data_IF_487378457407
#
_entry.id   IF_487378457407
#
_cell.length_a   1.000
_cell.length_b   1.000
_cell.length_c   1.000
_cell.angle_alpha   90.00
_cell.angle_beta   90.00
_cell.angle_gamma   90.00
#
_symmetry.space_group_name_H-M   'P 1'
#
loop_
_entity.id
_entity.type
_entity.pdbx_description
1 polymer ?
#
# COMPACT_ATOMS: atom_id res chain seq x y z
N UNK A 1 11.29 -18.29 6.09
CA UNK A 1 11.17 -17.26 5.12
C UNK A 1 10.19 -16.90 4.11
N UNK A 2 9.62 -16.09 3.76
CA UNK A 2 9.28 -15.70 2.72
C UNK A 2 9.28 -16.00 1.91
N UNK A 3 9.00 -16.52 1.11
CA UNK A 3 9.28 -17.84 -0.34
C UNK A 3 9.42 -16.66 -1.58
N UNK A 4 7.95 -15.46 -1.52
CA UNK A 4 7.81 -14.55 -2.64
C UNK A 4 8.71 -13.46 -1.98
N UNK A 5 9.18 -12.46 -3.55
CA UNK A 5 9.98 -10.83 -3.22
C UNK A 5 9.33 -10.48 -2.57
N UNK A 6 9.77 -9.55 -1.61
CA UNK A 6 8.88 -8.16 -1.34
C UNK A 6 9.05 -6.99 -2.19
N UNK A 7 8.33 -6.07 -2.36
CA UNK A 7 8.46 -4.89 -2.82
C UNK A 7 7.75 -3.78 -1.97
N UNK A 8 8.62 -2.88 -1.54
CA UNK A 8 8.19 -1.63 -0.57
C UNK A 8 8.30 -0.52 -1.14
N UNK A 9 6.83 -0.53 -0.36
CA UNK A 9 6.06 0.46 -2.08
C UNK A 9 5.99 1.94 -1.16
N UNK A 10 5.86 2.92 -1.45
CA UNK A 10 5.44 4.60 -1.10
C UNK A 10 5.29 5.83 -2.15
N UNK A 11 4.13 6.49 -1.69
CA UNK A 11 3.40 7.39 -2.91
C UNK A 11 3.47 8.68 -2.13
N UNK A 12 3.59 9.44 -2.87
CA UNK A 12 3.32 11.27 -2.58
C UNK A 12 2.04 11.57 -3.57
N UNK A 13 1.07 12.44 -2.96
CA UNK A 13 -0.26 12.54 -3.89
C UNK A 13 -0.48 13.95 -3.76
N UNK A 14 -1.39 14.36 -4.65
CA UNK A 14 -1.82 15.70 -4.42
C UNK A 14 -3.21 16.05 -3.34
N UNK A 15 -3.05 14.86 -2.62
CA UNK A 15 -4.17 14.94 -1.39
C UNK A 15 -4.48 13.40 -1.27
N UNK A 16 -5.75 13.57 -0.11
CA UNK A 16 -5.55 12.34 0.80
C UNK A 16 -7.05 11.36 -0.27
N UNK A 17 -8.13 12.25 -0.99
CA UNK A 17 -8.73 11.12 -1.35
C UNK A 17 -9.15 10.59 -2.44
N UNK A 18 -9.20 9.08 -2.54
CA UNK A 18 -8.83 8.59 -3.92
C UNK A 18 -10.21 8.56 -4.73
N UNK A 19 -9.68 8.43 -6.14
CA UNK A 19 -10.11 8.79 -7.62
C UNK A 19 -10.13 10.32 -7.14
N UNK A 20 -9.81 11.21 -6.42
CA UNK A 20 -10.00 12.72 -6.73
C UNK A 20 -8.49 13.13 -6.59
N UNK A 21 -7.99 12.88 -5.54
CA UNK A 21 -6.19 12.99 -5.81
C UNK A 21 -5.37 11.90 -6.56
N UNK A 22 -4.24 12.59 -7.23
CA UNK A 22 -3.02 11.60 -8.23
C UNK A 22 -1.85 11.73 -7.30
N UNK A 23 -1.79 10.90 -8.00
CA UNK A 23 0.28 10.42 -7.28
C UNK A 23 0.54 11.58 -7.95
N UNK A 24 1.71 11.97 -7.78
CA UNK A 24 3.30 13.07 -7.71
C UNK A 24 4.39 12.35 -7.56
N UNK A 25 4.35 11.24 -6.84
CA UNK A 25 5.67 10.70 -6.92
C UNK A 25 5.27 9.06 -6.57
N UNK A 26 6.06 8.05 -6.74
CA UNK A 26 5.82 6.69 -6.54
C UNK A 26 7.32 6.39 -6.42
N UNK A 27 7.71 5.83 -5.72
CA UNK A 27 8.89 5.13 -5.03
C UNK A 27 9.10 3.41 -4.55
N UNK A 28 9.68 2.13 -5.20
CA UNK A 28 9.40 0.95 -5.07
C UNK A 28 11.11 1.08 -4.64
N UNK A 29 10.96 -0.51 -3.59
CA UNK A 29 12.59 -0.99 -3.70
C UNK A 29 11.83 -2.80 -3.48
N UNK A 30 12.65 -3.35 -4.54
CA UNK A 30 11.94 -5.16 -4.77
C UNK A 30 13.18 -5.64 -3.66
N UNK A 31 12.94 -6.40 -2.42
CA UNK A 31 13.99 -7.54 -2.20
C UNK A 31 13.65 -8.93 -1.82
N UNK A 32 14.09 -9.54 -2.53
CA UNK A 32 14.68 -10.91 -2.64
C UNK A 32 16.14 -11.16 -1.77
N UNK A 33 15.86 -12.63 -0.78
CA UNK A 33 17.01 -13.16 -0.49
C UNK A 33 17.54 -12.13 0.71
N UNK A 34 16.70 -11.16 1.60
CA UNK A 34 16.51 -9.73 2.20
C UNK A 34 18.05 -8.90 2.09
N UNK A 35 17.75 -9.08 0.80
CA UNK A 35 18.82 -7.67 -0.14
C UNK A 35 18.10 -6.97 -1.43
N UNK A 36 18.18 -5.74 -1.37
CA UNK A 36 17.31 -5.03 -2.10
C UNK A 36 18.48 -4.91 -3.37
N UNK A 37 17.36 -5.47 -4.47
CA UNK A 37 17.80 -5.98 -5.85
C UNK A 37 17.45 -5.45 -6.96
N UNK A 38 16.30 -4.52 -6.27
CA UNK A 38 16.37 -3.17 -7.53
C UNK A 38 15.41 -2.21 -6.77
N UNK A 39 16.12 -1.02 -7.07
CA UNK A 39 15.25 0.51 -6.58
C UNK A 39 14.81 1.16 -7.93
N UNK A 40 13.69 1.81 -7.71
CA UNK A 40 12.55 2.40 -8.92
C UNK A 40 11.93 3.93 -7.68
N UNK A 41 12.58 4.75 -8.84
CA UNK A 41 11.67 6.25 -8.21
C UNK A 41 11.58 6.99 -9.40
N UNK A 42 10.22 7.49 -9.22
CA UNK A 42 10.01 8.87 -10.16
C UNK A 42 9.10 9.52 -10.23
N UNK A 43 9.40 10.64 -10.26
CA UNK A 43 8.22 12.00 -10.30
C UNK A 43 7.01 11.61 -11.52
N UNK A 44 5.58 11.93 -11.09
CA UNK A 44 4.50 11.42 -11.97
C UNK A 44 4.06 12.76 -12.00
N UNK A 45 3.50 13.18 -13.30
CA UNK A 45 2.53 14.34 -13.67
C UNK A 45 1.13 13.83 -13.31
N UNK A 46 0.35 14.85 -12.28
CA UNK A 46 -0.85 14.49 -11.83
C UNK A 46 -2.49 14.97 -12.75
N UNK A 47 -1.83 15.60 -13.95
CA UNK A 47 -2.43 16.26 -14.13
C UNK A 47 -3.37 17.20 -14.37
N UNK A 48 -2.89 17.71 -13.02
CA UNK A 48 -3.53 18.32 -12.10
C UNK A 48 -2.45 19.30 -10.98
N UNK A 49 -2.78 20.66 -10.73
CA UNK A 49 -1.87 21.56 -10.04
C UNK A 49 -1.65 21.08 -8.65
N UNK A 50 -0.79 20.99 -8.22
CA UNK A 50 -0.38 20.98 -6.68
C UNK A 50 -0.47 22.04 -5.84
N UNK A 51 -0.90 22.03 -4.89
CA UNK A 51 -1.44 22.90 -3.70
C UNK A 51 0.29 23.19 -2.95
N UNK A 52 -0.28 24.71 -2.33
CA UNK A 52 0.77 25.03 -1.48
C UNK A 52 1.18 24.27 -0.21
N UNK A 53 -0.03 23.66 0.18
CA UNK A 53 0.16 23.00 1.41
C UNK A 53 1.14 21.37 1.06
N UNK A 54 0.51 20.69 0.42
CA UNK A 54 1.51 19.18 -0.38
C UNK A 54 2.91 20.13 -0.90
N UNK A 55 3.46 21.10 -1.53
CA UNK A 55 4.32 21.33 -1.88
C UNK A 55 5.01 21.38 -0.83
N UNK A 56 4.25 21.98 0.08
CA UNK A 56 5.28 22.36 1.92
C UNK A 56 5.25 21.30 2.04
N UNK A 57 4.59 20.29 2.64
CA UNK A 57 4.66 18.62 3.63
C UNK A 57 5.80 18.00 2.56
N UNK A 58 5.82 18.11 1.11
CA UNK A 58 6.78 17.02 0.00
C UNK A 58 7.73 17.85 -0.48
N UNK A 59 7.90 19.06 -0.82
CA UNK A 59 9.19 19.89 -1.13
C UNK A 59 8.63 19.45 -2.56
N UNK A 60 7.53 18.88 -3.37
CA UNK A 60 7.42 18.59 -4.21
C UNK A 60 6.74 19.86 -5.39
N UNK A 61 7.16 20.12 -6.28
CA UNK A 61 6.71 21.72 -7.10
C UNK A 61 5.78 21.46 -8.44
N UNK A 62 4.96 22.18 -8.77
CA UNK A 62 4.33 22.13 -10.05
C UNK A 62 5.47 21.82 -11.16
N UNK A 63 6.52 22.86 -11.00
CA UNK A 63 7.87 23.46 -11.68
C UNK A 63 8.61 21.51 -11.86
N UNK A 64 8.64 20.96 -10.40
CA UNK A 64 9.31 19.84 -10.64
C UNK A 64 8.36 18.48 -11.55
N UNK A 65 7.06 19.27 -12.00
CA UNK A 65 6.19 17.85 -12.34
C UNK A 65 5.83 18.23 -13.67
N UNK A 66 6.23 19.56 -14.45
CA UNK A 66 5.95 20.05 -15.88
C UNK A 66 6.54 18.90 -16.68
N UNK A 67 7.85 18.27 -16.52
CA UNK A 67 8.08 17.29 -17.93
C UNK A 67 7.72 15.48 -17.03
N UNK A 68 7.15 15.40 -15.90
CA UNK A 68 7.15 14.01 -15.38
C UNK A 68 5.80 13.57 -16.85
N UNK A 69 6.05 12.00 -16.43
CA UNK A 69 5.48 11.80 -17.36
C UNK A 69 4.07 10.79 -16.40
N UNK A 70 2.93 11.08 -16.89
CA UNK A 70 1.82 10.53 -16.59
C UNK A 70 1.81 9.06 -15.96
N UNK A 71 1.50 8.78 -14.65
CA UNK A 71 1.30 7.93 -13.93
C UNK A 71 1.14 6.25 -14.96
N UNK A 72 0.02 5.75 -15.81
CA UNK A 72 0.45 4.77 -16.86
C UNK A 72 1.38 4.55 -17.35
N UNK A 73 2.48 6.01 -17.92
CA UNK A 73 3.99 5.75 -18.10
C UNK A 73 4.71 5.22 -17.28
N UNK A 74 4.58 5.36 -15.94
CA UNK A 74 5.71 5.82 -15.23
C UNK A 74 5.13 4.23 -14.25
N UNK A 75 3.99 3.73 -14.23
CA UNK A 75 3.96 1.74 -14.29
C UNK A 75 4.41 1.19 -15.23
N UNK A 76 3.92 1.87 -16.49
CA UNK A 76 5.01 0.44 -17.10
C UNK A 76 6.21 0.09 -17.03
N UNK A 77 7.09 1.21 -16.74
CA UNK A 77 8.48 1.05 -16.50
C UNK A 77 8.76 0.20 -15.51
N UNK A 78 8.04 0.10 -14.27
CA UNK A 78 8.36 -0.39 -12.91
C UNK A 78 7.09 -1.75 -12.57
N UNK A 79 6.22 -2.13 -13.62
CA UNK A 79 5.46 -2.97 -13.97
C UNK A 79 6.10 -4.64 -13.12
N UNK A 80 7.02 -4.80 -14.12
CA UNK A 80 7.56 -5.74 -13.69
C UNK A 80 8.31 -6.12 -11.95
N UNK A 81 8.31 -4.93 -11.19
CA UNK A 81 8.61 -5.12 -9.64
C UNK A 81 7.53 -5.68 -9.37
N UNK A 82 6.28 -5.61 -9.82
CA UNK A 82 5.24 -6.32 -9.03
C UNK A 82 5.08 -7.73 -8.92
N UNK A 83 5.35 -8.00 -10.46
CA UNK A 83 5.26 -9.52 -10.27
C UNK A 83 5.78 -10.39 -9.49
N UNK A 84 4.99 -11.45 -9.21
CA UNK A 84 5.01 -12.73 -8.20
C UNK A 84 4.95 -11.90 -6.91
N UNK A 85 5.16 -10.55 -6.69
CA UNK A 85 5.55 -10.08 -5.20
C UNK A 85 4.59 -9.50 -4.03
N UNK A 86 5.06 -9.63 -2.87
CA UNK A 86 3.87 -9.25 -1.94
C UNK A 86 4.30 -7.67 -1.38
N UNK A 87 3.13 -6.99 -2.04
CA UNK A 87 3.07 -5.52 -1.61
C UNK A 87 3.47 -4.74 -0.12
N UNK A 88 4.48 -3.99 0.07
CA UNK A 88 4.49 -3.99 1.68
C UNK A 88 4.53 -2.17 1.62
N UNK A 89 3.90 -1.19 2.23
CA UNK A 89 3.89 0.33 2.81
C UNK A 89 3.16 0.06 4.22
N UNK A 90 3.53 1.26 4.63
CA UNK A 90 3.47 1.76 5.60
C UNK A 90 1.93 3.17 5.70
N UNK A 91 1.15 2.07 6.33
CA UNK A 91 0.03 2.17 5.74
C UNK A 91 -0.62 1.80 4.14
N UNK A 92 -0.29 0.50 4.19
CA UNK A 92 -0.54 0.12 2.82
C UNK A 92 -1.72 -0.14 1.97
N UNK A 93 -2.96 0.10 3.12
CA UNK A 93 -3.98 1.04 2.36
C UNK A 93 -3.84 2.02 1.71
N UNK A 94 -3.50 2.94 1.71
CA UNK A 94 -3.47 4.13 1.37
C UNK A 94 -2.68 4.02 -0.10
N UNK A 95 -1.43 3.97 -0.15
CA UNK A 95 -0.66 3.59 -1.36
C UNK A 95 -1.50 2.09 -2.50
N UNK A 96 -1.03 1.05 -2.06
CA UNK A 96 -2.06 0.19 -2.54
C UNK A 96 -3.61 0.86 -3.48
N UNK A 97 -4.97 1.18 -2.36
CA UNK A 97 -5.42 1.82 -3.42
C UNK A 97 -4.79 2.90 -4.45
N UNK A 98 -4.14 3.97 -3.83
CA UNK A 98 -4.10 5.02 -5.17
C UNK A 98 -3.63 4.20 -5.98
N UNK A 99 -2.70 3.43 -6.21
CA UNK A 99 -2.31 2.90 -7.64
C UNK A 99 -3.22 2.13 -8.08
N UNK A 100 -4.06 1.48 -7.18
CA UNK A 100 -5.13 0.66 -7.55
C UNK A 100 -6.67 1.42 -8.74
N UNK A 101 -6.33 2.39 -8.03
CA UNK A 101 -7.55 3.26 -8.88
C UNK A 101 -6.66 4.44 -9.69
N UNK A 102 -5.71 4.30 -9.98
CA UNK A 102 -4.77 4.97 -11.22
C UNK A 102 -4.99 3.89 -12.25
N UNK A 103 -4.48 2.60 -11.73
CA UNK A 103 -4.55 1.90 -12.59
C UNK A 103 -5.99 1.32 -13.30
N UNK A 104 -7.46 1.16 -12.22
CA UNK A 104 -8.55 0.92 -13.25
C UNK A 104 -9.21 1.89 -13.79
N UNK A 105 -8.73 3.11 -14.35
CA UNK A 105 -9.11 4.28 -14.79
C UNK A 105 -8.30 4.01 -16.76
N UNK A 106 -7.46 2.73 -17.02
CA UNK A 106 -7.48 2.61 -17.90
C UNK A 106 -7.20 0.73 -17.57
N UNK A 107 -8.50 0.76 -17.24
CA UNK A 107 -9.15 -0.76 -17.35
C UNK A 107 -8.24 -1.76 -16.65
N UNK A 108 -6.66 -1.90 -16.25
CA UNK A 108 -6.19 -2.73 -14.91
C UNK A 108 -6.75 -3.33 -14.34
N UNK A 109 -6.63 -3.83 -13.97
CA UNK A 109 -6.90 -5.08 -12.99
C UNK A 109 -5.97 -5.29 -11.91
N UNK A 110 -5.73 -4.37 -10.91
CA UNK A 110 -4.13 -4.65 -9.90
C UNK A 110 -4.78 -5.46 -8.76
N UNK A 111 -4.03 -6.59 -8.58
CA UNK A 111 -4.73 -7.03 -7.18
C UNK A 111 -3.28 -8.10 -6.93
N UNK A 112 -2.43 -7.69 -5.86
CA UNK A 112 -2.08 -8.47 -5.39
C UNK A 112 -1.49 -8.35 -3.82
N UNK A 113 -1.15 -9.36 -3.43
CA UNK A 113 -1.06 -9.58 -1.70
C UNK A 113 -0.54 -8.75 -1.05
N UNK A 114 -0.60 -7.51 -0.08
CA UNK A 114 -0.30 -7.08 0.53
C UNK A 114 -0.22 -6.81 2.25
N UNK A 115 1.02 -6.47 3.03
CA UNK A 115 1.18 -6.48 3.79
C UNK A 115 1.17 -4.45 4.67
N UNK A 116 1.07 -4.41 5.71
CA UNK A 116 0.77 -2.94 6.27
C UNK A 116 1.75 -3.19 7.47
N UNK A 117 2.94 -2.00 7.48
CA UNK A 117 3.77 -2.41 8.83
C UNK A 117 3.29 -1.64 9.85
N UNK A 118 2.70 -0.55 9.63
CA UNK A 118 1.87 -0.24 10.95
C UNK A 118 1.04 -1.28 11.58
N UNK A 119 0.31 -1.73 10.81
CA UNK A 119 -0.14 -3.61 11.59
C UNK A 119 0.47 -4.32 12.23
N UNK A 120 1.82 -5.03 11.87
CA UNK A 120 2.97 -5.20 12.08
C UNK A 120 3.04 -5.08 13.24
N UNK A 121 3.81 -3.35 13.40
CA UNK A 121 4.36 -2.77 14.01
C UNK A 121 3.61 -2.33 15.90
N UNK A 122 1.99 -2.29 15.38
CA UNK A 122 1.61 -2.45 16.38
C UNK A 122 1.11 -3.65 16.99
N UNK A 123 1.31 -5.14 16.50
CA UNK A 123 1.62 -6.31 16.99
C UNK A 123 2.77 -6.60 17.37
N UNK A 124 3.94 -6.08 17.22
CA UNK A 124 5.13 -6.83 17.91
C UNK A 124 5.87 -5.36 19.08
N UNK A 125 5.02 -4.37 18.78
CA UNK A 125 5.30 -3.22 19.83
C UNK A 125 3.83 -2.42 20.59
N UNK A 126 3.40 -3.60 21.30
CA UNK A 126 1.95 -3.27 21.92
C UNK A 126 1.91 -1.82 22.71
N UNK A 127 3.32 -2.24 23.30
CA UNK A 127 3.32 -0.44 24.37
C UNK A 127 3.40 0.61 24.14
N UNK A 128 3.36 0.81 22.45
CA UNK A 128 3.51 2.18 21.81
C UNK A 128 2.02 2.29 21.74
N UNK A 129 1.49 3.61 21.66
CA UNK A 129 0.14 3.98 21.42
C UNK A 129 0.37 4.53 19.85
N UNK A 130 1.35 4.96 19.23
CA UNK A 130 1.85 5.65 18.27
C UNK A 130 2.41 4.68 17.35
N UNK A 131 2.27 4.87 15.88
CA UNK A 131 2.98 3.58 14.93
C UNK A 131 3.28 4.08 13.74
N UNK A 132 3.17 5.84 14.09
CA UNK A 132 3.51 6.50 12.19
C UNK A 132 4.51 5.90 12.46
N UNK A 133 5.35 6.49 10.61
CA UNK A 133 6.50 6.28 10.23
C UNK A 133 7.53 7.24 11.15
N UNK A 134 7.38 8.46 11.72
CA UNK A 134 7.75 9.56 12.06
C UNK A 134 8.16 8.85 13.58
N UNK A 135 7.17 8.52 14.29
CA UNK A 135 7.53 7.83 15.71
C UNK A 135 8.32 6.58 15.93
N UNK A 136 8.28 5.87 14.27
CA UNK A 136 9.20 4.34 14.49
C UNK A 136 10.39 5.19 13.97
N UNK A 137 10.94 6.25 13.22
CA UNK A 137 11.98 6.53 13.39
C UNK A 137 12.53 7.17 14.13
N UNK A 138 12.28 7.70 15.02
CA UNK A 138 12.45 8.64 16.05
C UNK A 138 13.01 7.25 17.09
N UNK A 139 11.89 6.79 17.62
CA UNK A 139 11.64 5.33 18.60
C UNK A 139 13.49 4.62 18.36
N UNK A 140 13.50 4.29 17.06
CA UNK A 140 14.55 3.24 16.57
C UNK A 140 16.09 4.32 15.96
N UNK A 141 16.02 5.58 16.17
CA UNK A 141 17.38 6.15 15.47
C UNK A 141 17.16 5.83 14.09
N UNK A 142 16.40 5.78 13.57
CA UNK A 142 16.62 5.61 11.87
C UNK A 142 16.97 6.82 11.84
N UNK A 143 18.40 7.17 10.70
CA UNK A 143 18.56 8.17 9.82
C UNK A 143 17.66 8.27 8.45
N UNK A 144 17.11 9.48 8.44
CA UNK A 144 16.44 9.77 7.32
C UNK A 144 16.78 11.03 6.88
N UNK A 145 17.45 11.31 5.12
CA UNK A 145 17.78 12.53 4.30
C UNK A 145 16.93 13.66 4.54
N UNK A 146 15.19 13.40 3.89
CA UNK A 146 14.34 13.91 4.37
C UNK A 146 12.92 13.56 4.27
N UNK A 147 11.84 13.85 5.04
CA UNK A 147 10.44 13.50 5.21
C UNK A 147 9.94 13.73 3.62
N UNK A 148 8.63 12.84 3.88
CA UNK A 148 8.01 13.12 3.03
C UNK A 148 8.47 13.30 1.34
N UNK A 149 9.32 12.36 1.35
CA UNK A 149 10.04 12.14 0.17
C UNK A 149 9.56 10.57 0.18
N UNK A 150 8.98 9.95 -0.74
CA UNK A 150 8.87 8.53 -1.17
C UNK A 150 10.04 7.58 -0.69
N UNK A 151 11.12 7.35 -1.62
CA UNK A 151 12.28 6.91 -1.37
C UNK A 151 12.85 6.73 -0.09
N UNK A 152 12.93 7.78 0.69
CA UNK A 152 13.26 8.10 2.33
C UNK A 152 12.77 7.14 3.07
N UNK A 153 11.17 7.27 2.53
CA UNK A 153 10.39 7.02 3.97
C UNK A 153 10.24 5.06 3.79
N UNK A 154 10.41 4.82 2.41
CA UNK A 154 10.37 3.07 2.21
C UNK A 154 12.10 2.99 2.55
N UNK A 155 12.96 3.88 2.58
CA UNK A 155 14.19 3.66 3.14
C UNK A 155 14.40 3.10 4.51
N UNK A 156 13.35 4.70 5.01
CA UNK A 156 12.94 4.21 6.92
C UNK A 156 12.35 3.35 7.02
N UNK A 157 10.97 2.41 6.24
CA UNK A 157 10.68 1.61 6.51
C UNK A 157 11.32 0.39 6.54
N UNK A 158 12.13 0.07 6.06
CA UNK A 158 12.97 -1.38 5.10
C UNK A 158 13.91 -1.54 6.22
N UNK A 159 14.41 0.01 6.85
CA UNK A 159 15.37 -0.08 8.15
C UNK A 159 14.55 -0.79 9.21
N UNK A 160 13.36 -0.23 9.24
CA UNK A 160 12.47 -0.81 10.67
C UNK A 160 12.21 -1.53 10.30
N UNK A 161 11.57 -2.41 9.45
CA UNK A 161 11.42 -3.69 8.98
C UNK A 161 13.08 -4.53 9.13
N UNK A 162 14.13 -4.41 9.20
CA UNK A 162 15.59 -5.21 9.85
C UNK A 162 15.45 -5.39 11.05
N UNK A 163 15.27 -4.24 12.01
CA UNK A 163 15.15 -3.98 13.25
C UNK A 163 14.38 -5.07 13.74
N UNK A 164 12.98 -5.14 13.41
CA UNK A 164 12.09 -5.75 14.04
C UNK A 164 12.70 -7.14 13.63
N UNK A 165 12.93 -7.67 12.92
CA UNK A 165 13.43 -8.93 12.44
C UNK A 165 14.70 -9.04 13.45
N UNK A 166 15.39 -8.08 14.18
CA UNK A 166 16.76 -8.69 14.71
C UNK A 166 15.72 -8.70 16.16
N UNK A 167 15.14 -7.97 16.28
CA UNK A 167 14.51 -7.58 18.09
C UNK A 167 13.23 -8.77 18.29
N UNK A 168 12.47 -9.57 17.43
CA UNK A 168 11.51 -10.45 17.60
C UNK A 168 11.92 -12.01 16.78
N UNK A 169 11.33 -12.87 17.53
CA UNK A 169 11.49 -14.47 17.04
C UNK A 169 10.27 -13.99 15.81
N UNK A 170 11.74 -15.04 14.43
CA UNK A 170 11.13 -14.84 12.93
C UNK A 170 9.86 -15.73 13.22
N UNK A 171 9.43 -16.81 14.39
CA UNK A 171 7.94 -17.39 14.12
C UNK A 171 7.20 -16.49 14.50
N UNK A 172 7.27 -15.46 15.28
CA UNK A 172 5.96 -14.59 15.95
C UNK A 172 5.69 -13.47 14.57
N UNK A 173 6.75 -12.99 13.95
CA UNK A 173 7.15 -11.86 12.65
C UNK A 173 6.28 -12.67 12.02
N UNK A 174 6.76 -13.81 11.77
CA UNK A 174 5.67 -14.60 10.40
C UNK A 174 4.49 -15.41 10.68
N UNK A 175 3.95 -15.70 11.60
CA UNK A 175 2.44 -15.77 12.14
C UNK A 175 2.08 -14.52 11.89
N UNK A 176 2.30 -13.20 12.50
CA UNK A 176 1.47 -12.04 12.24
C UNK A 176 1.41 -11.28 10.51
N UNK A 177 2.45 -11.80 10.07
CA UNK A 177 2.97 -11.76 8.27
C UNK A 177 1.64 -12.34 7.77
N UNK A 178 1.64 -14.01 7.85
CA UNK A 178 0.51 -14.74 7.87
C UNK A 178 -1.06 -14.76 7.72
N UNK A 179 -1.22 -14.34 8.87
CA UNK A 179 -2.71 -13.97 9.29
C UNK A 179 -3.02 -12.54 8.68
N UNK A 180 -1.84 -11.69 8.32
CA UNK A 180 -2.20 -10.72 6.91
C UNK A 180 -2.70 -11.01 5.93
N UNK A 181 -1.79 -12.01 5.17
CA UNK A 181 -2.14 -12.29 3.67
C UNK A 181 -3.49 -13.33 3.86
N UNK A 182 -3.61 -14.29 4.75
CA UNK A 182 -4.52 -14.98 5.02
C UNK A 182 -6.29 -13.99 5.12
N UNK A 183 -6.25 -12.95 5.90
CA UNK A 183 -7.18 -12.26 6.09
C UNK A 183 -7.80 -11.43 4.86
N UNK A 184 -6.83 -11.80 3.65
CA UNK A 184 -7.30 -10.99 2.15
C UNK A 184 -7.66 -12.01 1.03
N UNK A 185 -7.29 -13.22 1.55
CA UNK A 185 -7.81 -14.43 0.86
C UNK A 185 -9.02 -15.18 0.96
N UNK A 186 -9.22 -15.01 2.80
CA UNK A 186 -11.09 -15.16 3.44
C UNK A 186 -12.07 -14.85 3.08
N UNK A 187 -11.89 -13.28 2.46
CA UNK A 187 -12.80 -12.44 1.99
C UNK A 187 -13.72 -12.51 0.95
N UNK A 188 -13.53 -13.35 0.04
CA UNK A 188 -14.18 -14.00 -0.99
C UNK A 188 -13.85 -15.27 -0.97
N UNK A 189 -15.05 -16.13 -0.38
CA UNK A 189 -15.16 -17.35 -1.03
C UNK A 189 -16.25 -17.35 -2.38
N UNK A 190 -16.86 -16.25 -2.84
CA UNK A 190 -17.70 -15.65 -3.72
C UNK A 190 -16.58 -15.35 -4.70
N UNK A 191 -16.69 -15.87 -5.81
CA UNK A 191 -15.53 -15.65 -7.37
C UNK A 191 -15.77 -14.43 -7.97
N UNK A 192 -15.23 -13.62 -8.15
CA UNK A 192 -15.04 -12.77 -8.43
C UNK A 192 -16.13 -12.15 -10.16
N UNK A 193 -16.52 -13.55 -10.92
CA UNK A 193 -17.27 -13.62 -11.61
C UNK A 193 -18.26 -13.51 -10.86
N UNK A 194 -18.90 -13.78 -9.93
CA UNK A 194 -19.91 -13.68 -8.97
C UNK A 194 -20.65 -12.00 -8.70
N UNK A 195 -19.67 -11.70 -8.51
CA UNK A 195 -19.27 -10.10 -7.67
C UNK A 195 -19.34 -9.39 -9.26
N UNK A 196 -19.16 -9.91 -10.18
CA UNK A 196 -18.92 -8.22 -11.74
C UNK A 196 -20.99 -8.77 -12.21
N UNK A 197 -21.05 -9.72 -11.70
CA UNK A 197 -22.90 -10.22 -11.78
C UNK A 197 -23.56 -9.03 -10.93
N UNK A 198 -23.27 -8.79 -9.85
CA UNK A 198 -23.80 -7.78 -8.85
C UNK A 198 -24.66 -6.89 -9.33
N UNK A 199 -25.42 -6.27 -9.44
CA UNK A 199 -26.08 -4.89 -9.21
C UNK A 199 -25.33 -3.61 -9.06
N UNK A 200 -25.02 -2.89 -9.63
CA UNK A 200 -24.51 -1.43 -9.33
C UNK A 200 -25.70 -0.86 -8.71
N UNK A 201 -26.53 -1.00 -7.95
CA UNK A 201 -27.29 -0.28 -7.72
C UNK A 201 -27.66 -0.57 -5.72
N UNK A 202 -28.03 0.85 -5.20
CA UNK A 202 -28.33 0.55 -3.86
C UNK A 202 -29.41 -0.82 -3.34
N UNK A 203 -28.59 -1.39 -2.54
CA UNK A 203 -29.71 -2.45 -1.81
C UNK A 203 -29.05 -3.27 -0.52
N UNK A 204 -29.85 -4.00 -0.24
CA UNK A 204 -29.57 -5.04 1.02
C UNK A 204 -28.82 -6.38 0.59
N UNK A 205 -27.82 -6.74 1.55
CA UNK A 205 -27.11 -8.30 1.28
C UNK A 205 -26.77 -8.39 2.80
N UNK A 206 -27.09 -10.16 2.36
CA UNK A 206 -27.14 -11.23 4.01
C UNK A 206 -25.80 -12.35 3.80
N UNK A 207 -24.91 -12.02 4.24
CA UNK A 207 -24.22 -13.18 4.33
C UNK A 207 -24.68 -14.39 5.57
N UNK A 208 -24.65 -15.80 4.95
CA UNK A 208 -24.88 -16.86 5.79
C UNK A 208 -23.99 -17.61 6.11
N UNK A 209 -24.26 -18.33 6.93
CA UNK A 209 -23.05 -19.66 7.30
C UNK A 209 -23.51 -21.01 6.13
N UNK A 210 -22.77 -22.13 6.37
CA UNK A 210 -23.24 -23.13 5.58
C UNK A 210 -24.48 -23.56 5.83
N UNK A 211 -25.18 -23.20 6.71
CA UNK A 211 -26.34 -24.10 7.53
C UNK A 211 -27.62 -22.77 7.24
N UNK A 212 -27.08 -21.92 6.40
CA UNK A 212 -28.37 -21.29 6.00
C UNK A 212 -28.66 -20.14 6.72
N UNK A 213 -28.08 -19.87 8.00
CA UNK A 213 -28.36 -19.08 9.17
C UNK A 213 -27.80 -17.85 8.97
N UNK A 214 -28.47 -16.57 8.97
CA UNK A 214 -27.82 -15.11 8.61
C UNK A 214 -26.76 -14.71 9.64
N UNK A 215 -25.66 -14.63 9.14
CA UNK A 215 -24.54 -14.21 10.18
C UNK A 215 -24.07 -12.50 9.84
N UNK A 216 -24.73 -12.11 8.71
CA UNK A 216 -24.54 -10.37 8.58
C UNK A 216 -25.70 -9.98 7.94
N UNK A 217 -25.95 -9.08 8.22
CA UNK A 217 -26.97 -7.99 6.85
C UNK A 217 -26.39 -6.45 7.05
N UNK A 218 -26.07 -6.23 5.59
CA UNK A 218 -25.63 -5.18 5.71
C UNK A 218 -26.38 -4.26 4.22
N UNK A 219 -26.24 -3.36 4.34
CA UNK A 219 -26.59 -2.06 3.44
C UNK A 219 -25.56 -1.77 2.37
N UNK A 220 -25.79 -1.37 1.13
CA UNK A 220 -24.73 -0.54 0.52
C UNK A 220 -25.37 0.40 -0.52
N UNK A 221 -25.06 1.46 -0.86
CA UNK A 221 -25.56 2.55 -1.99
C UNK A 221 -25.17 1.87 -3.35
N UNK A 222 -24.05 0.59 -3.51
CA UNK A 222 -23.75 0.11 -4.66
C UNK A 222 -23.38 -1.66 -4.13
N UNK A 223 -23.97 -2.28 -4.41
CA UNK A 223 -24.05 -3.64 -3.77
C UNK A 223 -22.82 -3.85 -4.66
N UNK A 224 -22.25 -4.37 -5.80
CA UNK A 224 -21.12 -4.66 -6.49
C UNK A 224 -19.59 -3.56 -6.21
#
# INVERSE_FOLDING_TARGET
>A
MLQKPLIFVDIETTGSTIGRSRIIEIAIIRIENNSIVEEFQSLVDPETSVDSFITGLTGITNRDLKDAEIFPLVYKKCAHLFEGAIFVAHNASFDYNFIKSELTQIGYNFSIPRLCTVRLSRKLYPQYKSHSLEQIIERHGIQVNARHRAMDDIKATWDWWQIAHKEHDHSTIFSHIQSQLKKQTSLTQIESSQISKLPKTPGVYIFYNQDHVPLYVGKSINIQ
#
